data_IF_672345801564
#
_entry.id   IF_672345801564
#
_cell.length_a   1.000
_cell.length_b   1.000
_cell.length_c   1.000
_cell.angle_alpha   90.00
_cell.angle_beta   90.00
_cell.angle_gamma   90.00
#
_symmetry.space_group_name_H-M   'P 1'
#
loop_
_entity.id
_entity.type
_entity.pdbx_description
1 polymer ?
#
# COMPACT_ATOMS: atom_id res chain seq x y z
N UNK A 1 -23.19 8.80 51.03
CA UNK A 1 -23.20 9.62 51.05
C UNK A 1 -22.87 9.98 49.24
N UNK A 2 -23.73 11.50 49.44
CA UNK A 2 -23.49 12.41 48.08
C UNK A 2 -23.32 13.59 48.36
N UNK A 3 -22.61 13.69 46.87
CA UNK A 3 -21.38 15.35 46.71
C UNK A 3 -22.64 15.91 45.69
N UNK A 4 -23.14 17.23 46.18
CA UNK A 4 -23.99 18.48 44.65
C UNK A 4 -22.47 19.40 44.57
N UNK A 5 -21.73 19.30 43.26
CA UNK A 5 -20.93 20.34 42.85
C UNK A 5 -21.74 21.74 42.43
N UNK A 6 -21.58 22.41 42.98
CA UNK A 6 -22.36 23.73 42.44
C UNK A 6 -21.18 24.53 41.55
N UNK A 7 -21.72 26.08 41.27
CA UNK A 7 -20.38 26.75 40.56
C UNK A 7 -18.83 27.18 40.36
N UNK A 8 -18.33 27.00 39.58
CA UNK A 8 -16.92 27.54 40.17
C UNK A 8 -16.74 28.34 40.52
N UNK A 9 -15.64 29.16 41.48
CA UNK A 9 -15.40 30.02 41.58
C UNK A 9 -15.18 31.20 40.98
N UNK A 10 -14.84 32.46 41.02
CA UNK A 10 -14.81 33.43 40.01
C UNK A 10 -13.16 33.61 39.62
N UNK A 11 -12.48 32.90 40.13
CA UNK A 11 -11.12 32.87 39.86
C UNK A 11 -10.70 31.42 39.73
N UNK A 12 -12.05 30.56 38.89
CA UNK A 12 -11.41 28.91 38.34
C UNK A 12 -11.07 27.95 39.21
N UNK A 13 -10.70 28.65 40.45
CA UNK A 13 -9.90 27.35 41.73
C UNK A 13 -10.28 26.61 41.93
N UNK A 14 -11.82 26.79 42.46
CA UNK A 14 -12.51 26.25 43.40
C UNK A 14 -14.02 25.39 42.66
N UNK A 15 -14.13 24.56 43.21
CA UNK A 15 -16.25 24.46 43.13
C UNK A 15 -16.37 24.80 44.84
N UNK A 16 -18.01 25.54 44.66
CA UNK A 16 -18.70 25.06 45.36
C UNK A 16 -19.03 23.91 45.91
N UNK A 17 -19.10 23.04 46.55
CA UNK A 17 -19.63 21.76 47.02
C UNK A 17 -20.14 21.85 48.48
N UNK A 18 -21.88 21.03 48.03
CA UNK A 18 -22.28 20.38 49.30
C UNK A 18 -22.51 19.23 49.80
N UNK A 19 -22.55 18.89 50.95
CA UNK A 19 -23.01 17.34 50.91
C UNK A 19 -24.57 16.96 51.59
N UNK A 20 -24.77 16.49 51.16
CA UNK A 20 -26.35 15.91 51.18
C UNK A 20 -26.02 15.38 52.73
N UNK A 21 -27.16 16.21 53.55
CA UNK A 21 -27.54 16.40 55.06
C UNK A 21 -26.68 17.29 56.25
N UNK A 22 -25.60 18.12 55.14
CA UNK A 22 -24.81 19.19 55.78
C UNK A 22 -25.66 20.64 55.13
N UNK A 23 -25.28 21.49 55.99
CA UNK A 23 -26.04 22.77 55.70
C UNK A 23 -24.60 23.92 55.07
N UNK A 24 -23.68 23.72 55.37
CA UNK A 24 -22.36 23.99 55.10
C UNK A 24 -22.07 24.23 53.55
N UNK A 25 -21.42 24.79 52.99
CA UNK A 25 -20.69 25.22 51.74
C UNK A 25 -19.57 25.07 51.47
N UNK A 26 -19.16 23.85 50.33
CA UNK A 26 -17.48 24.04 50.87
C UNK A 26 -16.61 24.79 49.65
N UNK A 27 -15.38 25.11 49.66
CA UNK A 27 -14.31 25.24 48.36
C UNK A 27 -13.49 23.86 48.25
N UNK A 28 -13.84 23.34 47.10
CA UNK A 28 -12.74 22.64 46.46
C UNK A 28 -12.39 22.58 45.59
N UNK A 29 -11.08 22.46 45.68
CA UNK A 29 -9.54 22.60 44.33
C UNK A 29 -10.82 21.85 42.77
N UNK A 30 -10.28 23.14 42.22
CA UNK A 30 -11.24 22.44 41.10
C UNK A 30 -10.67 21.13 40.32
N UNK A 31 -9.23 20.78 40.29
CA UNK A 31 -8.63 19.75 39.84
C UNK A 31 -8.82 18.40 40.65
N UNK A 32 -9.39 18.19 41.79
CA UNK A 32 -10.29 17.44 42.49
C UNK A 32 -11.46 17.06 42.18
N UNK A 33 -12.62 17.80 41.54
CA UNK A 33 -13.68 18.30 41.49
C UNK A 33 -14.18 17.59 40.12
N UNK A 34 -13.08 18.06 38.71
CA UNK A 34 -13.51 18.14 37.44
C UNK A 34 -13.72 16.76 37.09
N UNK A 35 -12.51 15.80 37.56
CA UNK A 35 -12.92 14.03 37.44
C UNK A 35 -13.91 13.47 37.66
N UNK A 36 -14.50 14.03 38.64
CA UNK A 36 -16.18 14.05 39.31
C UNK A 36 -17.73 13.81 38.17
N UNK A 37 -17.21 15.68 37.50
CA UNK A 37 -17.97 16.05 36.40
C UNK A 37 -17.78 15.47 35.06
N UNK A 38 -16.55 14.62 34.53
CA UNK A 38 -16.34 13.78 33.26
C UNK A 38 -17.64 12.93 33.00
N UNK A 39 -17.95 13.03 31.33
CA UNK A 39 -18.92 12.47 30.88
C UNK A 39 -18.29 11.08 30.35
N UNK A 40 -19.26 10.65 29.57
CA UNK A 40 -18.58 8.98 28.99
C UNK A 40 -17.09 9.06 28.07
N UNK A 41 -17.83 10.26 27.36
CA UNK A 41 -16.74 11.14 26.12
C UNK A 41 -14.69 11.23 27.18
N UNK A 42 -14.97 11.58 28.56
CA UNK A 42 -13.57 11.90 29.60
C UNK A 42 -12.98 10.56 29.84
N UNK A 43 -14.12 9.32 30.14
CA UNK A 43 -13.31 8.33 30.53
C UNK A 43 -13.11 7.23 29.29
N UNK A 44 -14.02 7.16 28.51
CA UNK A 44 -13.75 6.12 27.71
C UNK A 44 -12.56 5.87 27.02
N UNK A 45 -12.26 4.53 26.97
CA UNK A 45 -10.65 4.13 26.55
C UNK A 45 -10.73 4.34 24.73
N UNK A 46 -10.11 5.17 24.39
CA UNK A 46 -10.03 5.72 23.12
C UNK A 46 -8.37 5.61 22.29
N UNK A 47 -8.03 4.15 23.15
CA UNK A 47 -6.59 3.52 22.86
C UNK A 47 -7.29 3.10 21.35
N UNK A 48 -6.55 2.94 20.19
CA UNK A 48 -5.76 2.25 19.65
C UNK A 48 -5.06 1.30 19.25
N UNK A 49 -5.12 -0.37 19.02
CA UNK A 49 -3.95 -0.78 19.45
C UNK A 49 -2.78 -0.57 18.08
N UNK A 50 -1.26 -0.51 18.09
CA UNK A 50 -0.31 -0.24 17.67
C UNK A 50 0.00 -1.60 16.90
N UNK A 51 0.24 -1.09 15.47
CA UNK A 51 0.63 -1.72 14.67
C UNK A 51 1.85 -1.87 13.93
N UNK A 52 2.57 -2.86 13.92
CA UNK A 52 4.09 -2.66 13.98
C UNK A 52 4.44 -3.00 12.16
N UNK A 53 4.20 -2.04 11.59
CA UNK A 53 4.11 -1.83 9.97
C UNK A 53 5.02 -2.20 9.16
N UNK A 54 6.52 -2.70 9.34
CA UNK A 54 7.68 -3.42 9.38
C UNK A 54 7.22 -4.65 9.54
N UNK A 55 6.17 -5.41 9.86
CA UNK A 55 6.03 -6.95 10.23
C UNK A 55 4.14 -7.43 10.10
N UNK A 56 3.61 -6.52 9.04
CA UNK A 56 2.61 -6.89 8.33
C UNK A 56 2.68 -8.15 8.07
N UNK A 57 1.28 -9.04 8.78
CA UNK A 57 0.85 -10.12 8.34
C UNK A 57 -0.46 -10.28 6.97
N UNK A 58 -1.30 -9.16 7.53
CA UNK A 58 -2.33 -9.16 6.73
C UNK A 58 -2.82 -7.80 6.53
N UNK A 59 -3.35 -7.44 5.53
CA UNK A 59 -4.00 -6.31 5.32
C UNK A 59 -5.53 -6.82 4.26
N UNK A 60 -6.53 -6.40 5.01
CA UNK A 60 -7.66 -6.83 4.41
C UNK A 60 -8.61 -5.41 4.61
N UNK A 61 -8.97 -4.54 3.15
CA UNK A 61 -10.16 -3.50 2.96
C UNK A 61 -11.45 -4.44 2.46
N UNK A 62 -12.39 -4.48 3.07
CA UNK A 62 -13.81 -4.80 1.92
C UNK A 62 -14.29 -3.83 2.13
N UNK A 63 -14.67 -3.39 0.54
CA UNK A 63 -15.34 -2.47 0.35
C UNK A 63 -17.21 -2.39 0.05
N UNK A 64 -17.60 -1.63 0.20
CA UNK A 64 -18.85 -1.52 0.01
C UNK A 64 -19.39 -1.49 -1.72
N UNK A 65 -18.70 -0.55 -2.14
CA UNK A 65 -19.00 -0.75 -3.57
C UNK A 65 -17.99 -0.50 -4.60
N UNK A 66 -16.84 -1.58 -4.32
CA UNK A 66 -15.67 -2.28 -5.35
C UNK A 66 -15.29 -3.28 -4.84
N UNK A 67 -14.12 -4.02 -5.61
CA UNK A 67 -13.24 -4.81 -5.01
C UNK A 67 -12.83 -4.93 -3.78
N UNK A 68 -12.97 -5.93 -2.74
CA UNK A 68 -12.00 -6.09 -1.83
C UNK A 68 -10.29 -6.04 -1.96
N UNK A 69 -9.92 -5.41 -1.50
CA UNK A 69 -8.15 -5.95 -1.47
C UNK A 69 -8.31 -6.65 -0.30
N UNK A 70 -6.99 -7.40 -0.32
CA UNK A 70 -6.42 -9.02 0.62
C UNK A 70 -5.19 -9.18 -0.20
N UNK A 71 -4.03 -8.78 1.13
CA UNK A 71 -2.47 -8.63 0.78
C UNK A 71 -2.38 -9.85 2.02
N UNK A 72 -1.42 -10.52 2.44
CA UNK A 72 -0.56 -11.65 3.20
C UNK A 72 0.83 -11.46 2.69
N UNK A 73 1.20 -12.06 4.10
CA UNK A 73 2.93 -12.42 3.89
C UNK A 73 2.45 -13.68 3.73
N UNK A 74 3.15 -14.68 2.62
CA UNK A 74 3.62 -16.09 2.85
C UNK A 74 5.09 -16.10 2.14
N UNK A 75 5.69 -16.53 3.08
CA UNK A 75 7.53 -16.81 2.69
C UNK A 75 7.00 -18.25 2.61
N UNK A 76 6.40 -19.00 1.90
CA UNK A 76 6.03 -20.24 1.22
C UNK A 76 5.45 -19.93 -0.23
N UNK A 77 5.09 -18.76 -0.42
CA UNK A 77 4.23 -18.29 -1.79
C UNK A 77 5.81 -18.37 -2.72
N UNK A 78 5.60 -19.32 -4.00
CA UNK A 78 6.48 -19.22 -4.85
C UNK A 78 7.12 -18.35 -5.77
N UNK A 79 5.65 -17.72 -5.92
CA UNK A 79 5.85 -16.33 -6.39
C UNK A 79 6.94 -15.13 -6.31
N UNK A 80 6.11 -15.17 -4.27
CA UNK A 80 7.08 -14.06 -3.72
C UNK A 80 8.48 -14.64 -3.73
N UNK A 81 9.28 -15.67 -3.30
CA UNK A 81 10.22 -16.50 -2.88
C UNK A 81 11.29 -16.31 -4.10
N UNK A 82 10.33 -16.74 -5.46
CA UNK A 82 11.28 -16.57 -6.69
C UNK A 82 11.79 -15.12 -7.01
N UNK A 83 10.63 -14.24 -6.76
CA UNK A 83 10.99 -12.71 -7.04
C UNK A 83 12.22 -12.19 -5.76
N UNK A 84 11.87 -12.41 -4.34
CA UNK A 84 12.85 -12.18 -3.84
C UNK A 84 14.22 -12.74 -3.83
N UNK A 85 14.52 -14.01 -4.22
CA UNK A 85 15.77 -14.72 -4.39
C UNK A 85 16.30 -14.03 -5.75
N UNK A 86 15.86 -13.63 -6.75
CA UNK A 86 15.95 -12.65 -8.07
C UNK A 86 16.31 -10.98 -7.61
N UNK A 87 15.59 -10.21 -7.00
CA UNK A 87 15.58 -8.82 -6.90
C UNK A 87 16.15 -8.53 -5.87
N UNK A 88 16.37 -9.59 -4.26
CA UNK A 88 16.75 -9.20 -3.28
C UNK A 88 15.81 -8.50 -2.46
N UNK A 89 14.45 -8.45 -3.01
CA UNK A 89 13.24 -7.70 -1.67
C UNK A 89 12.58 -9.08 -1.43
N UNK A 90 12.35 -8.69 -0.28
CA UNK A 90 10.73 -9.31 0.34
C UNK A 90 9.63 -8.96 0.11
N UNK A 91 8.76 -9.64 -0.22
CA UNK A 91 7.87 -9.01 -0.75
C UNK A 91 6.12 -9.61 0.17
N UNK A 92 5.32 -9.30 0.38
CA UNK A 92 4.03 -9.40 0.48
C UNK A 92 3.05 -10.32 -0.97
N UNK A 93 2.01 -10.52 -0.69
CA UNK A 93 1.26 -11.16 -1.82
C UNK A 93 0.06 -10.98 -1.84
N UNK A 94 -0.18 -10.64 -3.04
CA UNK A 94 -2.09 -9.56 -3.23
C UNK A 94 -2.64 -11.05 -3.43
N UNK A 95 -3.79 -10.96 -2.73
CA UNK A 95 -4.95 -12.50 -3.42
C UNK A 95 -6.25 -11.66 -3.86
N UNK A 96 -6.66 -10.66 -3.09
CA UNK A 96 -7.88 -9.94 -3.59
C UNK A 96 -7.32 -8.44 -4.34
N UNK A 97 -7.69 -8.43 -5.22
CA UNK A 97 -8.82 -8.95 -6.44
C UNK A 97 -8.03 -9.75 -7.28
N UNK A 98 -6.92 -9.40 -7.15
CA UNK A 98 -5.55 -10.23 -8.15
C UNK A 98 -5.23 -11.41 -7.12
N UNK A 99 -5.36 -12.16 -7.90
CA UNK A 99 -4.71 -13.94 -6.81
C UNK A 99 -3.02 -13.56 -7.20
N UNK A 100 -1.79 -14.01 -6.19
CA UNK A 100 -0.71 -13.97 -6.80
C UNK A 100 0.02 -12.62 -6.80
N UNK A 101 -0.19 -11.63 -6.88
CA UNK A 101 0.01 -10.30 -7.88
C UNK A 101 1.03 -10.15 -6.24
N UNK A 102 2.60 -9.75 -6.77
CA UNK A 102 3.35 -9.43 -5.99
C UNK A 102 2.84 -7.78 -5.26
N UNK A 103 3.07 -7.53 -3.89
CA UNK A 103 3.06 -6.18 -3.32
C UNK A 103 4.27 -5.57 -3.16
N UNK A 104 4.13 -4.01 -3.85
CA UNK A 104 5.88 -4.14 -3.41
C UNK A 104 5.80 -2.76 -2.61
N UNK A 105 6.83 -3.38 -0.96
CA UNK A 105 6.49 -2.86 0.02
C UNK A 105 6.30 -1.31 0.20
N UNK A 106 7.35 -0.92 -0.41
CA UNK A 106 7.86 0.89 -0.18
C UNK A 106 6.24 1.49 -0.88
N UNK A 107 5.45 1.14 -2.04
CA UNK A 107 4.15 1.79 -2.04
C UNK A 107 3.21 1.02 -1.38
N UNK A 108 3.26 -0.01 -0.48
CA UNK A 108 2.12 0.22 0.97
C UNK A 108 2.64 0.46 1.73
N UNK A 109 3.44 0.82 2.35
CA UNK A 109 3.74 1.79 3.41
C UNK A 109 3.93 2.98 3.06
N UNK A 110 4.38 3.71 1.87
CA UNK A 110 4.13 5.30 1.70
C UNK A 110 2.69 5.14 1.85
N UNK A 111 1.86 5.25 1.06
CA UNK A 111 0.33 4.78 0.67
C UNK A 111 -0.38 4.86 1.93
N UNK A 112 -0.35 3.41 2.44
CA UNK A 112 -1.36 2.93 3.71
C UNK A 112 -0.93 2.72 4.70
N UNK A 113 0.55 2.10 5.20
CA UNK A 113 0.99 1.64 6.97
C UNK A 113 1.22 3.02 7.64
N UNK A 114 2.24 3.67 6.41
CA UNK A 114 2.27 4.89 7.20
C UNK A 114 1.10 5.55 7.75
N UNK A 115 0.13 5.50 7.68
CA UNK A 115 -1.62 6.34 8.25
C UNK A 115 -1.93 5.28 9.61
N UNK A 116 -1.45 4.17 9.78
CA UNK A 116 -1.81 3.26 11.15
C UNK A 116 -1.80 3.92 12.30
N UNK A 117 -0.52 4.74 12.36
CA UNK A 117 0.03 5.54 13.67
C UNK A 117 -1.01 6.85 13.80
N UNK A 118 -2.20 7.02 12.33
CA UNK A 118 -2.40 8.37 12.74
C UNK A 118 -4.57 7.89 12.61
N UNK A 119 -4.42 6.14 13.29
CA UNK A 119 -5.81 5.64 13.45
C UNK A 119 -5.79 5.90 15.31
N UNK A 120 -6.95 7.16 15.57
CA UNK A 120 -6.69 7.50 17.10
C UNK A 120 -8.54 8.24 16.76
N UNK A 121 -9.04 7.76 18.09
CA UNK A 121 -10.84 7.68 18.22
C UNK A 121 -10.21 9.12 18.29
N UNK A 122 -11.15 10.13 17.75
CA UNK A 122 -11.15 11.55 18.25
C UNK A 122 -12.68 11.30 19.23
N UNK A 123 -13.34 11.15 19.29
CA UNK A 123 -14.64 10.85 20.33
C UNK A 123 -15.78 9.64 19.86
N UNK A 124 -16.16 10.27 21.36
CA UNK A 124 -17.18 8.54 21.50
C UNK A 124 -18.31 9.34 21.08
N UNK A 125 -19.36 8.71 19.78
CA UNK A 125 -20.17 9.12 19.69
C UNK A 125 -21.65 8.33 20.12
N UNK A 126 -21.58 7.16 20.87
CA UNK A 126 -22.85 6.71 21.03
C UNK A 126 -22.36 5.38 22.00
N UNK A 127 -22.53 5.09 23.45
CA UNK A 127 -22.17 4.19 24.03
C UNK A 127 -22.69 2.85 23.96
N UNK A 128 -24.08 2.59 23.36
CA UNK A 128 -24.92 2.11 23.27
C UNK A 128 -25.77 1.70 22.27
N UNK A 129 -25.21 2.15 21.03
CA UNK A 129 -26.06 2.24 19.34
C UNK A 129 -27.08 1.46 20.20
N UNK A 130 -28.40 1.84 19.19
CA UNK A 130 -29.63 0.53 19.23
C UNK A 130 -30.09 0.67 17.95
N UNK A 131 -29.42 1.42 16.95
CA UNK A 131 -29.28 1.14 15.33
C UNK A 131 -28.32 1.81 14.73
N UNK A 132 -27.32 1.09 14.58
CA UNK A 132 -26.29 1.43 13.54
C UNK A 132 -26.54 1.81 12.03
N UNK A 133 -27.64 1.66 11.60
CA UNK A 133 -28.16 2.57 10.07
C UNK A 133 -27.80 4.12 10.14
N UNK A 134 -28.20 4.38 11.38
CA UNK A 134 -28.22 6.12 11.67
C UNK A 134 -26.47 6.39 11.49
N UNK A 135 -25.73 5.68 11.60
CA UNK A 135 -24.09 6.02 11.76
C UNK A 135 -23.49 5.19 9.87
N UNK A 136 -24.55 4.71 9.45
CA UNK A 136 -23.94 3.81 8.21
C UNK A 136 -22.89 2.58 8.48
N UNK A 137 -23.18 2.17 9.58
CA UNK A 137 -22.17 1.08 10.00
C UNK A 137 -22.78 -0.08 10.08
N UNK A 138 -24.13 -0.28 9.80
CA UNK A 138 -25.07 -1.63 8.92
C UNK A 138 -24.58 -2.06 8.00
N UNK A 139 -24.13 -1.23 6.87
CA UNK A 139 -23.15 -1.25 5.45
C UNK A 139 -22.67 -0.12 5.57
N UNK A 140 -21.41 -0.39 6.02
CA UNK A 140 -19.78 0.28 6.45
C UNK A 140 -19.51 0.41 4.85
N UNK A 141 -18.87 1.66 4.85
CA UNK A 141 -18.30 2.44 3.18
C UNK A 141 -16.85 1.40 3.33
N UNK A 142 -16.40 0.85 3.92
CA UNK A 142 -15.09 0.01 3.63
C UNK A 142 -15.09 -0.72 5.80
N UNK A 143 -14.35 -1.68 5.32
CA UNK A 143 -13.96 -2.45 6.53
C UNK A 143 -12.47 -2.74 6.83
N UNK A 144 -11.86 -2.54 7.07
CA UNK A 144 -10.27 -2.24 7.34
C UNK A 144 -9.99 -3.34 8.35
N UNK A 145 -9.15 -4.14 7.80
CA UNK A 145 -8.32 -5.01 9.31
C UNK A 145 -7.14 -4.77 8.50
N UNK A 146 -6.11 -5.03 9.64
CA UNK A 146 -4.53 -4.93 9.93
C UNK A 146 -4.01 -5.61 10.68
N UNK A 147 -3.38 -6.61 10.64
CA UNK A 147 -2.30 -7.14 11.51
C UNK A 147 -0.76 -7.54 11.33
N UNK A 148 -0.34 -7.31 11.97
CA UNK A 148 0.85 -7.72 12.38
C UNK A 148 1.37 -9.04 12.97
N UNK A 149 2.45 -9.29 13.70
CA UNK A 149 2.72 -10.75 14.60
C UNK A 149 2.18 -10.86 15.36
N UNK A 150 1.82 -10.01 16.10
CA UNK A 150 1.78 -9.52 17.53
C UNK A 150 0.36 -9.16 17.72
N UNK A 151 -0.68 -8.11 17.16
CA UNK A 151 -1.36 -7.33 17.29
C UNK A 151 -2.27 -7.44 15.87
N UNK A 152 -3.55 -6.80 16.17
CA UNK A 152 -4.64 -6.56 15.03
C UNK A 152 -5.28 -5.68 15.30
N UNK A 153 -6.27 -4.63 14.02
CA UNK A 153 -6.82 -3.55 14.55
C UNK A 153 -8.09 -3.83 13.22
N UNK A 154 -9.10 -3.96 13.83
CA UNK A 154 -10.54 -3.92 12.53
C UNK A 154 -10.97 -2.25 12.98
N UNK A 155 -11.21 -1.32 11.75
CA UNK A 155 -12.51 -0.38 11.37
C UNK A 155 -13.13 -0.58 10.61
N UNK A 156 -14.61 -0.10 11.14
CA UNK A 156 -15.32 -0.30 9.91
C UNK A 156 -15.70 1.13 9.63
N UNK A 157 -15.74 1.82 8.90
CA UNK A 157 -16.17 3.21 8.47
C UNK A 157 -17.52 3.33 7.83
N UNK A 158 -18.45 3.90 8.28
CA UNK A 158 -19.61 4.30 8.16
C UNK A 158 -19.83 5.77 7.57
N UNK A 159 -20.90 6.81 7.96
CA UNK A 159 -21.07 7.81 7.18
C UNK A 159 -20.06 9.08 7.74
N UNK A 160 -20.05 10.17 7.25
CA UNK A 160 -19.11 11.43 8.09
C UNK A 160 -20.61 12.34 8.89
N UNK A 161 -19.76 12.28 9.74
CA UNK A 161 -20.63 12.68 10.92
C UNK A 161 -20.77 14.58 10.63
N UNK A 162 -22.75 14.24 10.50
CA UNK A 162 -23.50 15.69 10.45
C UNK A 162 -22.54 16.97 10.94
N UNK A 163 -22.25 17.95 10.13
CA UNK A 163 -21.95 19.61 10.52
C UNK A 163 -20.63 19.33 10.86
N UNK A 164 -19.55 18.64 10.61
CA UNK A 164 -18.00 18.55 10.32
C UNK A 164 -17.69 18.67 9.22
N UNK A 165 -17.95 19.23 8.16
CA UNK A 165 -17.60 19.52 6.66
C UNK A 165 -17.06 18.50 6.59
N UNK A 166 -17.10 17.02 6.55
CA UNK A 166 -16.87 15.57 6.30
C UNK A 166 -15.19 15.63 6.91
N UNK A 167 -14.89 16.02 7.94
CA UNK A 167 -13.85 15.83 8.77
C UNK A 167 -13.19 14.76 9.09
N UNK A 168 -14.98 14.28 9.80
CA UNK A 168 -15.17 13.02 11.13
C UNK A 168 -15.94 12.22 10.21
N UNK A 169 -15.73 10.53 10.35
CA UNK A 169 -16.50 9.27 10.42
C UNK A 169 -16.77 9.36 11.51
N UNK A 170 -18.01 8.31 11.23
CA UNK A 170 -18.53 7.41 12.40
C UNK A 170 -17.41 6.21 12.09
N UNK A 171 -17.25 5.10 13.58
CA UNK A 171 -16.71 3.77 13.30
C UNK A 171 -16.60 2.72 14.17
N UNK A 172 -16.60 1.68 14.02
CA UNK A 172 -16.69 0.68 14.89
C UNK A 172 -15.23 0.03 15.07
N UNK A 173 -14.38 -0.01 16.24
CA UNK A 173 -13.19 -0.19 16.63
C UNK A 173 -13.25 -1.58 16.79
N UNK A 174 -12.49 -2.39 16.33
CA UNK A 174 -12.35 -3.94 16.98
C UNK A 174 -13.80 -4.66 17.11
N UNK A 175 -13.92 -5.37 18.28
CA UNK A 175 -15.11 -6.07 18.66
C UNK A 175 -15.90 -4.58 19.51
N UNK A 176 -16.11 -3.65 19.37
CA UNK A 176 -16.21 -2.95 20.49
C UNK A 176 -17.86 -2.48 20.11
N UNK A 177 -18.39 -2.32 21.19
CA UNK A 177 -20.40 -2.56 21.07
C UNK A 177 -20.19 -0.47 20.56
N UNK A 178 -19.31 0.16 20.99
CA UNK A 178 -19.45 1.68 20.66
C UNK A 178 -19.08 2.61 19.88
N UNK A 179 -20.49 2.95 19.01
CA UNK A 179 -19.78 4.18 17.87
C UNK A 179 -18.84 5.64 18.55
N UNK A 180 -17.28 5.44 18.14
CA UNK A 180 -16.80 6.29 17.78
C UNK A 180 -16.64 7.29 16.48
N UNK A 181 -15.92 8.30 16.82
CA UNK A 181 -15.72 8.78 15.96
C UNK A 181 -14.33 9.32 15.47
N UNK A 182 -13.85 9.28 14.06
CA UNK A 182 -12.23 9.46 13.61
C UNK A 182 -12.20 10.28 12.95
N UNK A 183 -10.79 10.75 12.55
CA UNK A 183 -10.61 12.07 11.61
C UNK A 183 -10.51 11.46 10.30
N UNK A 184 -11.01 11.41 9.11
CA UNK A 184 -11.38 11.35 8.14
C UNK A 184 -9.68 11.16 7.00
N UNK A 185 -9.19 12.27 7.26
CA UNK A 185 -7.79 12.19 6.55
C UNK A 185 -6.94 11.03 6.99
N UNK A 186 -7.32 10.60 8.27
CA UNK A 186 -6.67 9.39 9.00
C UNK A 186 -6.91 7.74 7.79
N UNK A 187 -8.13 8.26 7.72
CA UNK A 187 -9.07 6.89 7.48
C UNK A 187 -9.11 6.57 5.78
N UNK A 188 -8.83 8.12 4.94
CA UNK A 188 -8.73 8.50 3.73
C UNK A 188 -7.91 7.36 3.07
N UNK A 189 -6.72 6.90 3.21
CA UNK A 189 -5.83 6.21 2.61
C UNK A 189 -6.62 4.68 2.22
N UNK A 190 -7.22 4.09 3.47
CA UNK A 190 -7.66 2.71 3.21
C UNK A 190 -9.03 3.22 2.63
N UNK A 191 -9.58 4.18 2.76
CA UNK A 191 -11.54 4.38 2.03
C UNK A 191 -11.10 4.21 0.31
N UNK A 192 -9.77 5.41 0.24
CA UNK A 192 -9.82 5.24 -1.64
C UNK A 192 -8.96 4.09 -1.40
N UNK A 193 -7.85 3.56 -1.18
CA UNK A 193 -7.16 2.76 -2.26
C UNK A 193 -7.94 1.92 -2.99
N UNK A 194 -6.57 1.76 -3.90
CA UNK A 194 -6.47 1.05 -5.18
C UNK A 194 -5.34 -0.03 -5.17
N UNK A 195 -5.46 -1.21 -6.02
CA UNK A 195 -4.72 -1.75 -5.96
C UNK A 195 -3.68 -1.31 -7.03
N UNK A 196 -3.26 -0.38 -7.14
CA UNK A 196 -2.47 0.29 -7.81
C UNK A 196 -1.30 1.16 -7.10
N UNK A 197 -2.06 1.29 -5.51
CA UNK A 197 -1.55 1.76 -4.93
C UNK A 197 -0.14 0.77 -4.04
N UNK A 198 -0.91 -0.61 -4.15
CA UNK A 198 -0.03 -1.57 -3.59
C UNK A 198 0.87 -2.37 -4.41
N UNK A 199 0.08 -2.69 -5.63
CA UNK A 199 0.94 -3.48 -6.70
C UNK A 199 2.95 -3.22 -6.82
N UNK A 200 3.17 -4.18 -6.96
CA UNK A 200 4.63 -4.40 -7.85
C UNK A 200 4.47 -3.74 -9.37
N UNK A 201 4.46 -2.12 -9.72
CA UNK A 201 3.92 -1.91 -11.16
C UNK A 201 4.99 -2.03 -12.11
N UNK A 202 6.14 -3.03 -11.64
CA UNK A 202 6.95 -3.17 -12.91
C UNK A 202 6.30 -4.46 -13.43
N UNK A 203 6.64 -4.37 -15.00
CA UNK A 203 6.21 -5.47 -16.11
C UNK A 203 7.53 -6.47 -15.89
N UNK A 204 8.88 -6.14 -15.71
CA UNK A 204 9.59 -7.23 -15.96
C UNK A 204 11.01 -6.36 -15.00
N UNK A 205 11.30 -6.20 -13.67
CA UNK A 205 12.23 -5.98 -12.67
C UNK A 205 13.13 -7.12 -12.19
N UNK A 206 14.87 -6.85 -13.18
CA UNK A 206 15.69 -7.63 -12.79
C UNK A 206 17.01 -7.21 -12.56
N UNK A 207 17.90 -7.19 -11.63
CA UNK A 207 19.20 -6.83 -11.23
C UNK A 207 19.70 -6.70 -12.52
N UNK A 208 20.54 -6.50 -13.07
CA UNK A 208 21.86 -6.66 -13.96
C UNK A 208 22.03 -7.71 -14.10
N UNK A 209 22.76 -8.15 -12.70
CA UNK A 209 23.62 -9.34 -12.96
C UNK A 209 23.29 -10.39 -12.72
N UNK A 210 21.41 -10.37 -12.44
CA UNK A 210 21.13 -11.74 -12.92
C UNK A 210 20.55 -12.42 -14.18
N UNK A 211 20.71 -10.59 -14.99
CA UNK A 211 20.45 -11.17 -16.40
C UNK A 211 21.32 -11.56 -17.76
N UNK A 212 21.41 -12.35 -18.23
CA UNK A 212 22.40 -13.16 -19.38
C UNK A 212 22.25 -12.42 -20.51
N UNK A 213 21.48 -12.13 -21.36
CA UNK A 213 20.95 -11.09 -22.07
C UNK A 213 19.28 -10.63 -22.25
N UNK A 214 19.20 -9.77 -23.36
CA UNK A 214 17.75 -9.34 -23.37
C UNK A 214 17.44 -8.81 -25.07
N UNK A 215 15.85 -9.75 -25.21
CA UNK A 215 15.92 -9.47 -26.57
C UNK A 215 14.67 -8.40 -26.86
N UNK A 216 14.58 -7.57 -27.49
CA UNK A 216 13.36 -6.76 -27.61
C UNK A 216 13.35 -6.26 -29.34
N UNK A 217 11.71 -7.03 -29.75
CA UNK A 217 11.14 -7.53 -30.70
C UNK A 217 10.53 -6.31 -30.84
N UNK A 218 10.19 -5.54 -31.78
CA UNK A 218 9.76 -4.89 -32.56
C UNK A 218 9.54 -4.56 -33.97
N UNK A 219 9.10 -3.96 -34.50
CA UNK A 219 9.47 -3.09 -35.73
C UNK A 219 11.08 -3.60 -36.17
N UNK A 220 12.11 -3.43 -35.41
CA UNK A 220 12.78 -4.34 -35.58
C UNK A 220 13.70 -4.69 -34.39
N UNK A 221 14.52 -5.37 -34.28
CA UNK A 221 14.84 -6.03 -33.64
C UNK A 221 16.45 -5.68 -32.48
N UNK A 222 16.33 -5.95 -31.35
CA UNK A 222 17.71 -5.53 -30.74
C UNK A 222 17.95 -6.53 -29.45
N UNK A 223 18.89 -7.22 -29.67
CA UNK A 223 19.55 -7.86 -28.60
C UNK A 223 20.51 -7.39 -27.49
N UNK A 224 20.52 -7.46 -26.65
CA UNK A 224 21.10 -7.22 -26.03
C UNK A 224 21.87 -8.42 -24.73
N UNK A 225 23.72 -7.99 -25.01
CA UNK A 225 24.23 -9.06 -24.51
C UNK A 225 25.40 -8.68 -23.22
N UNK A 226 25.78 -9.06 -22.33
CA UNK A 226 26.64 -8.64 -21.06
C UNK A 226 27.48 -9.95 -21.45
N UNK A 227 28.48 -9.45 -21.54
CA UNK A 227 29.59 -10.20 -21.87
C UNK A 227 30.79 -10.01 -20.98
N UNK A 228 31.25 -10.90 -20.05
CA UNK A 228 32.08 -11.33 -19.32
C UNK A 228 33.14 -10.93 -20.12
N UNK A 229 34.49 -10.17 -19.82
CA UNK A 229 35.74 -9.99 -19.97
C UNK A 229 36.89 -10.64 -19.35
N UNK A 230 36.67 -11.13 -18.18
CA UNK A 230 37.66 -11.53 -16.98
C UNK A 230 37.05 -12.08 -15.49
N UNK A 231 37.78 -12.31 -14.87
CA UNK A 231 37.37 -13.59 -13.93
C UNK A 231 36.97 -12.24 -12.20
N UNK A 232 36.69 -11.31 -13.26
CA UNK A 232 36.33 -10.08 -11.96
C UNK A 232 34.88 -9.25 -12.45
N UNK A 233 34.76 -9.69 -13.26
CA UNK A 233 32.84 -9.29 -13.50
C UNK A 233 32.24 -9.10 -12.73
N UNK A 234 32.14 -9.61 -11.57
CA UNK A 234 31.29 -9.36 -10.12
C UNK A 234 32.06 -9.29 -8.99
N UNK A 235 31.61 -7.75 -8.65
CA UNK A 235 32.96 -7.29 -7.67
C UNK A 235 32.12 -6.69 -6.02
N UNK A 236 32.28 -7.35 -5.23
CA UNK A 236 31.94 -7.29 -4.05
C UNK A 236 32.32 -5.49 -3.32
N UNK A 237 31.48 -4.46 -3.43
CA UNK A 237 31.73 -3.39 -2.84
C UNK A 237 31.04 -2.83 -1.83
N UNK A 238 31.45 -2.18 -0.82
CA UNK A 238 30.66 -2.35 0.14
C UNK A 238 29.36 -3.19 0.81
N UNK A 239 29.56 -4.37 0.34
CA UNK A 239 29.09 -5.54 0.73
C UNK A 239 28.37 -5.78 -0.54
N UNK A 240 27.89 -5.12 -1.64
CA UNK A 240 27.06 -4.60 -2.39
C UNK A 240 28.15 -5.29 -3.85
N UNK A 241 27.11 -6.34 -4.37
CA UNK A 241 27.93 -6.80 -5.72
C UNK A 241 27.43 -6.59 -6.76
N UNK A 242 28.66 -5.85 -7.37
CA UNK A 242 28.77 -4.75 -8.49
C UNK A 242 29.09 -5.54 -9.76
N UNK A 243 28.04 -5.49 -10.98
CA UNK A 243 28.16 -5.92 -12.56
C UNK A 243 29.32 -5.22 -13.05
N UNK A 244 30.33 -5.89 -13.55
CA UNK A 244 31.35 -5.11 -14.80
C UNK A 244 31.57 -5.47 -15.74
N UNK A 245 30.52 -6.20 -15.91
CA UNK A 245 30.34 -6.88 -17.77
C UNK A 245 30.40 -6.02 -18.47
N UNK A 246 30.50 -6.29 -19.57
CA UNK A 246 30.45 -5.27 -20.84
C UNK A 246 28.92 -5.55 -21.65
N UNK A 247 28.76 -4.24 -22.05
CA UNK A 247 26.98 -4.53 -22.76
C UNK A 247 27.30 -4.18 -24.25
N UNK A 248 26.52 -5.00 -24.91
CA UNK A 248 26.90 -5.28 -27.10
C UNK A 248 25.09 -4.54 -27.04
N UNK A 249 25.02 -3.91 -27.87
CA UNK A 249 23.80 -4.03 -28.50
C UNK A 249 24.12 -4.49 -29.66
N UNK A 250 23.11 -5.69 -30.89
CA UNK A 250 23.36 -5.99 -31.67
C UNK A 250 25.20 -6.13 -31.90
N UNK A 251 25.52 -6.64 -31.25
CA UNK A 251 26.97 -7.04 -31.56
C UNK A 251 28.23 -5.26 -30.77
N UNK A 252 27.31 -4.38 -31.08
CA UNK A 252 28.19 -3.03 -30.75
C UNK A 252 28.47 -2.96 -29.03
N UNK A 253 29.63 -2.77 -28.81
CA UNK A 253 29.71 -2.17 -27.40
C UNK A 253 29.24 -1.09 -27.28
N UNK A 254 28.64 -0.78 -26.08
CA UNK A 254 27.84 0.43 -25.54
C UNK A 254 28.93 1.17 -24.38
N UNK A 255 28.64 2.24 -23.73
CA UNK A 255 29.01 2.71 -22.89
C UNK A 255 27.77 2.86 -21.77
N UNK A 256 28.66 2.63 -20.64
CA UNK A 256 28.13 1.78 -19.81
C UNK A 256 27.38 2.87 -18.78
N UNK A 257 27.27 4.30 -18.47
CA UNK A 257 26.76 5.51 -18.30
C UNK A 257 25.35 5.16 -19.03
N UNK A 258 25.45 5.29 -19.78
CA UNK A 258 24.47 5.40 -21.22
C UNK A 258 23.69 4.65 -21.02
N UNK A 259 24.15 2.93 -21.16
CA UNK A 259 23.82 1.92 -21.14
C UNK A 259 22.55 1.99 -19.59
N UNK A 260 23.38 2.10 -18.68
CA UNK A 260 23.26 2.13 -17.30
C UNK A 260 21.07 3.25 -17.36
N UNK A 261 21.46 4.46 -17.55
CA UNK A 261 20.17 4.92 -18.01
C UNK A 261 18.79 4.51 -19.32
N UNK A 262 19.26 4.05 -19.90
CA UNK A 262 18.89 3.22 -20.54
C UNK A 262 17.64 1.63 -19.85
N UNK A 263 19.07 1.10 -19.26
CA UNK A 263 18.61 -0.23 -18.24
C UNK A 263 17.33 -0.04 -17.53
N UNK A 264 17.12 1.74 -16.58
CA UNK A 264 16.60 1.54 -15.57
C UNK A 264 15.26 2.16 -15.76
N UNK A 265 15.27 2.65 -18.01
CA UNK A 265 14.20 2.99 -18.56
C UNK A 265 13.46 1.32 -18.87
N UNK A 266 13.91 0.75 -19.17
CA UNK A 266 13.78 -0.56 -19.45
C UNK A 266 13.04 -1.34 -18.27
N UNK A 267 13.82 -1.92 -17.27
CA UNK A 267 13.30 -2.55 -16.28
C UNK A 267 11.74 -1.27 -15.34
N UNK A 268 12.28 0.01 -15.21
CA UNK A 268 11.49 0.78 -15.41
C UNK A 268 9.63 0.75 -15.97
N UNK A 269 9.39 0.11 -16.71
CA UNK A 269 8.22 -0.03 -17.82
C UNK A 269 7.45 -0.68 -16.69
N UNK A 270 6.53 -0.01 -16.50
CA UNK A 270 5.46 -0.33 -15.02
C UNK A 270 4.44 0.08 -16.14
N UNK A 271 2.75 -0.67 -15.56
CA UNK A 271 1.60 -0.68 -15.63
C UNK A 271 1.03 0.44 -15.16
N UNK A 272 -0.42 1.03 -15.30
CA UNK A 272 -1.21 2.07 -15.18
C UNK A 272 -2.37 2.29 -14.74
N UNK A 273 -2.96 0.51 -15.00
CA UNK A 273 -3.72 -0.21 -14.78
C UNK A 273 -4.13 -1.22 -14.52
N UNK A 274 -4.69 -1.85 -13.67
CA UNK A 274 -4.91 -3.53 -14.37
C UNK A 274 -7.18 -3.38 -14.66
N UNK A 275 -6.94 -4.32 -15.49
CA UNK A 275 -8.26 -4.60 -15.66
C UNK A 275 -8.42 -6.64 -15.96
N UNK A 276 -9.53 -6.77 -16.26
CA UNK A 276 -10.34 -8.31 -16.24
C UNK A 276 -9.69 -8.77 -17.16
N UNK A 277 -8.94 -9.93 -17.80
CA UNK A 277 -8.19 -10.73 -18.52
C UNK A 277 -8.61 -10.48 -19.92
N UNK A 278 -8.07 -9.91 -20.86
CA UNK A 278 -8.01 -9.59 -22.22
C UNK A 278 -7.18 -10.40 -23.19
N UNK A 279 -8.50 -11.08 -23.53
CA UNK A 279 -7.63 -11.74 -24.80
C UNK A 279 -7.39 -11.00 -26.04
N UNK A 280 -6.08 -11.64 -26.09
CA UNK A 280 -5.11 -10.89 -27.65
C UNK A 280 -5.53 -11.32 -28.95
N UNK A 281 -5.98 -10.42 -29.75
CA UNK A 281 -6.52 -10.34 -31.30
C UNK A 281 -5.69 -10.15 -32.21
N UNK A 282 -4.61 -10.37 -32.29
CA UNK A 282 -3.37 -10.27 -32.86
C UNK A 282 -1.81 -10.61 -32.30
N UNK A 283 -0.88 -10.48 -33.12
CA UNK A 283 0.27 -11.01 -32.62
C UNK A 283 0.82 -9.60 -31.55
N UNK A 284 1.88 -10.01 -31.00
CA UNK A 284 2.07 -8.98 -29.90
C UNK A 284 2.77 -7.80 -31.10
N UNK A 285 2.77 -6.57 -30.42
CA UNK A 285 3.49 -5.77 -31.16
C UNK A 285 5.34 -5.55 -30.68
N UNK A 286 5.41 -5.65 -29.01
CA UNK A 286 6.48 -5.80 -28.99
C UNK A 286 6.52 -6.98 -27.97
N UNK A 287 7.72 -7.34 -28.03
CA UNK A 287 7.93 -8.32 -27.12
C UNK A 287 9.65 -8.29 -26.15
N UNK A 288 9.83 -8.19 -25.03
CA UNK A 288 10.79 -8.15 -24.35
C UNK A 288 10.94 -9.59 -23.34
N UNK A 289 12.00 -10.11 -23.19
CA UNK A 289 12.56 -10.86 -23.23
C UNK A 289 13.72 -10.82 -22.29
N UNK A 290 13.97 -11.38 -21.25
CA UNK A 290 15.15 -11.45 -20.44
C UNK A 290 15.61 -13.02 -20.13
N UNK A 291 16.83 -13.22 -20.45
CA UNK A 291 17.05 -14.21 -20.24
C UNK A 291 17.69 -14.22 -19.23
N UNK A 292 17.87 -15.16 -18.14
CA UNK A 292 18.14 -15.24 -16.93
C UNK A 292 19.82 -16.13 -17.00
N UNK A 293 20.47 -15.92 -15.83
CA UNK A 293 21.66 -16.49 -15.44
C UNK A 293 21.57 -17.61 -15.15
N UNK A 294 20.06 -18.02 -14.71
CA UNK A 294 19.91 -19.40 -14.09
C UNK A 294 19.29 -20.24 -14.91
N UNK A 295 19.23 -19.58 -16.08
CA UNK A 295 18.76 -19.96 -17.84
C UNK A 295 16.72 -20.19 -18.08
N UNK A 296 16.66 -19.08 -16.85
CA UNK A 296 15.07 -19.07 -17.06
C UNK A 296 14.97 -17.80 -17.60
N UNK A 297 13.51 -17.40 -18.30
CA UNK A 297 13.45 -16.63 -19.33
C UNK A 297 11.90 -15.70 -18.56
N UNK A 298 11.82 -14.74 -19.11
CA UNK A 298 11.03 -13.77 -18.66
C UNK A 298 10.41 -13.26 -19.90
N UNK A 299 9.23 -13.69 -20.26
CA UNK A 299 8.80 -12.81 -21.57
C UNK A 299 7.53 -11.65 -21.27
N UNK A 300 7.68 -10.68 -21.45
CA UNK A 300 6.48 -9.84 -21.90
C UNK A 300 6.18 -9.53 -23.49
N UNK A 301 5.06 -9.92 -23.28
CA UNK A 301 4.43 -9.67 -24.59
C UNK A 301 3.13 -8.60 -24.73
N UNK A 302 3.34 -7.46 -25.56
CA UNK A 302 2.73 -6.25 -25.29
C UNK A 302 1.85 -6.28 -26.55
N UNK A 303 0.48 -6.50 -26.26
CA UNK A 303 -0.31 -6.30 -27.51
C UNK A 303 -1.19 -5.14 -27.67
N UNK A 304 -1.67 -4.61 -28.64
CA UNK A 304 -2.56 -3.46 -29.12
C UNK A 304 -4.10 -3.73 -28.20
N UNK A 305 -4.20 -2.44 -27.31
CA UNK A 305 -5.52 -2.23 -27.01
C UNK A 305 -6.20 -1.07 -26.98
N UNK A 306 -5.73 -0.27 -27.18
CA UNK A 306 -6.29 1.48 -27.41
C UNK A 306 -5.26 2.08 -28.09
N UNK A 307 -5.43 3.19 -28.56
CA UNK A 307 -4.33 4.40 -28.82
C UNK A 307 -3.37 4.88 -27.68
N UNK A 308 -3.15 4.63 -26.52
CA UNK A 308 -2.85 4.49 -25.44
C UNK A 308 -1.96 3.72 -24.78
N UNK A 309 -2.64 2.67 -24.49
CA UNK A 309 -2.04 1.33 -23.74
C UNK A 309 -1.79 0.58 -24.99
N UNK A 310 -1.17 -0.68 -24.44
CA UNK A 310 -0.58 -1.94 -24.40
C UNK A 310 -1.94 -2.88 -23.44
N UNK A 311 -1.56 -3.90 -24.02
CA UNK A 311 -2.10 -4.99 -22.84
C UNK A 311 -1.35 -5.94 -22.68
N UNK A 312 -0.84 -6.27 -21.42
CA UNK A 312 -0.02 -7.45 -20.55
C UNK A 312 -0.64 -8.50 -20.26
N UNK A 313 -0.41 -9.29 -20.61
CA UNK A 313 -1.59 -10.56 -19.55
C UNK A 313 -0.09 -11.17 -18.20
N UNK A 314 -0.79 -11.17 -17.47
CA UNK A 314 -0.13 -11.53 -16.22
C UNK A 314 -0.94 -12.55 -15.40
N UNK A 315 -0.52 -13.51 -15.69
CA UNK A 315 -1.76 -14.64 -14.65
C UNK A 315 -2.77 -14.91 -15.74
N UNK A 316 -3.87 -15.58 -15.38
CA UNK A 316 -4.93 -16.59 -15.66
C UNK A 316 -6.06 -15.41 -15.44
N UNK A 317 -6.15 -14.20 -14.97
CA UNK A 317 -7.73 -13.68 -14.39
C UNK A 317 -7.20 -11.96 -14.69
N UNK A 318 -6.16 -11.62 -15.04
CA UNK A 318 -5.62 -10.22 -14.95
C UNK A 318 -4.95 -9.96 -16.09
N UNK A 319 -5.19 -8.89 -16.64
CA UNK A 319 -4.34 -7.91 -17.72
C UNK A 319 -3.53 -6.61 -17.25
N UNK A 320 -2.27 -6.31 -17.29
CA UNK A 320 -1.73 -4.91 -17.63
C UNK A 320 -2.26 -4.11 -18.56
N UNK A 321 -2.61 -3.42 -18.02
CA UNK A 321 -2.37 -1.96 -19.46
C UNK A 321 -0.85 -0.90 -18.87
N UNK A 322 -0.63 -0.89 -20.04
CA UNK A 322 0.85 -0.22 -20.40
C UNK A 322 0.61 0.53 -21.04
N UNK A 323 1.28 2.17 -21.20
CA UNK A 323 1.34 3.42 -21.89
C UNK A 323 2.75 2.73 -22.93
N UNK A 324 1.52 3.23 -23.75
CA UNK A 324 2.66 2.97 -25.58
C UNK A 324 3.71 3.67 -25.60
N UNK A 325 3.79 5.03 -25.06
CA UNK A 325 4.73 6.14 -25.11
C UNK A 325 5.68 5.61 -24.06
N UNK A 326 5.51 4.82 -23.38
CA UNK A 326 6.79 4.27 -22.25
C UNK A 326 7.13 3.22 -23.20
N UNK A 327 6.96 2.39 -23.70
CA UNK A 327 6.89 1.45 -24.58
C UNK A 327 8.25 1.87 -25.45
N UNK A 328 7.20 3.12 -26.41
CA UNK A 328 7.91 3.70 -27.04
C UNK A 328 9.24 4.19 -26.98
N UNK A 329 9.07 5.27 -25.68
CA UNK A 329 10.49 5.86 -25.48
C UNK A 329 11.98 4.83 -25.22
N UNK A 330 11.21 3.56 -24.81
CA UNK A 330 12.77 2.04 -24.70
C UNK A 330 12.91 1.65 -25.70
N UNK A 331 11.88 1.78 -27.19
CA UNK A 331 12.62 1.22 -28.28
C UNK A 331 13.08 2.16 -29.14
N UNK A 332 13.25 3.47 -28.95
CA UNK A 332 13.36 4.70 -29.18
C UNK A 332 15.07 4.62 -28.44
N UNK A 333 15.12 4.85 -27.32
CA UNK A 333 16.71 4.68 -26.79
C UNK A 333 17.34 3.48 -26.96
N UNK A 334 16.95 2.12 -27.47
CA UNK A 334 17.58 1.24 -27.51
C UNK A 334 17.78 1.56 -28.97
N UNK A 335 17.10 2.30 -29.96
CA UNK A 335 17.80 2.59 -31.55
C UNK A 335 19.15 3.59 -31.75
N UNK A 336 18.80 4.61 -30.60
CA UNK A 336 19.63 5.33 -30.12
C UNK A 336 21.05 5.18 -30.00
N UNK A 337 21.07 3.91 -29.07
CA UNK A 337 22.33 3.43 -28.58
C UNK A 337 22.90 2.38 -29.79
N UNK A 338 22.32 2.46 -31.06
CA UNK A 338 22.51 1.22 -32.12
C UNK A 338 23.26 1.63 -33.01
N UNK A 339 22.82 3.56 -32.97
CA UNK A 339 23.53 4.30 -33.80
C UNK A 339 24.46 4.85 -33.06
#
# INVERSE_FOLDING_TARGET
MSVNVGSLSADNKYYYVSLNGDNNVYMVNATRIEPLTYGFNNIVDKSVDKIDADSIQELSIDYKDKDSILVKYDKDNPIAREYAEKNGLATLVMEKPVDNMLVYPYNLQASVLRNLASLNISDLADIKPSDLAKYGLDAPNCAIYVADKDNSIKVKVGSFVYGTDNSLAYVLVNDRPEVFTMEYRALKPFVTASVADFAEKFVSLYQRSKVKSIVINSDKKYTIDFKAEGDNDFKTVDGIQKDYRNTYINNKLVNKDTFTDFYELLIGIGFDNIVNKVEPKSEPAVTITFNLVDGSKNVAKYYDYDSNFFVVNKGDESSLLVSKQTVRKVISEAEKLCK
#
